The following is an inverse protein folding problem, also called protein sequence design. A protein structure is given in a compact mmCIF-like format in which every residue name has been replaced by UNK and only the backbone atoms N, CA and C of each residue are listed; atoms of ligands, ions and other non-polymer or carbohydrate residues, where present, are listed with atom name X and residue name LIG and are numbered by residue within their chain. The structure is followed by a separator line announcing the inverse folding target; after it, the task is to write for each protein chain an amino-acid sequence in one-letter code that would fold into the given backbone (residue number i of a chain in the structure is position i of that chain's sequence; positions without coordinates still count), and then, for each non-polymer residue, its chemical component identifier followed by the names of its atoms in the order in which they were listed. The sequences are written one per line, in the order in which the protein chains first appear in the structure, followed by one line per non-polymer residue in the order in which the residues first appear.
data_IF_248442481859
#
_entry.id   IF_248442481859
#
_cell.length_a   1.000
_cell.length_b   1.000
_cell.length_c   1.000
_cell.angle_alpha   90.00
_cell.angle_beta   90.00
_cell.angle_gamma   90.00
#
_symmetry.space_group_name_H-M   'P 1'
#
loop_
_entity.id
_entity.type
_entity.pdbx_description
1 polymer ?
#
# COMPACT_ATOMS: atom_id res chain seq x y z
N UNK A 1 -15.23 20.62 22.61
CA UNK A 1 -14.73 19.59 21.06
C UNK A 1 -14.80 18.38 22.20
N UNK A 2 -15.35 16.93 21.83
CA UNK A 2 -15.58 16.37 22.47
C UNK A 2 -13.85 15.40 22.69
N UNK A 3 -13.65 14.19 23.28
CA UNK A 3 -12.46 13.45 22.88
C UNK A 3 -12.25 12.24 21.59
N UNK A 4 -13.88 12.19 21.23
CA UNK A 4 -13.89 11.95 19.84
C UNK A 4 -13.76 12.74 18.59
N UNK A 5 -14.05 14.18 18.95
CA UNK A 5 -13.27 14.98 17.66
C UNK A 5 -12.15 15.30 17.95
N UNK A 6 -11.64 15.41 18.48
CA UNK A 6 -9.94 15.47 19.18
C UNK A 6 -9.40 14.14 18.22
N UNK A 7 -9.81 12.97 18.36
CA UNK A 7 -8.95 11.42 17.93
C UNK A 7 -9.46 11.86 16.01
N UNK A 8 -10.54 12.79 15.79
CA UNK A 8 -11.01 12.79 14.16
C UNK A 8 -9.70 13.95 14.09
N UNK A 9 -9.40 14.36 14.74
CA UNK A 9 -8.90 16.22 14.14
C UNK A 9 -7.37 15.02 14.18
N UNK A 10 -7.09 14.15 14.67
CA UNK A 10 -5.59 13.57 14.70
C UNK A 10 -5.40 12.81 13.57
N UNK A 11 -6.54 11.80 13.08
CA UNK A 11 -6.90 11.13 11.84
C UNK A 11 -6.58 11.86 10.77
N UNK A 12 -7.40 13.01 10.51
CA UNK A 12 -7.17 14.10 9.44
C UNK A 12 -5.76 14.11 9.09
N UNK A 13 -5.63 14.51 10.25
CA UNK A 13 -3.59 15.39 10.27
C UNK A 13 -2.69 14.27 9.86
N UNK A 14 -3.02 12.94 10.04
CA UNK A 14 -2.27 11.34 10.02
C UNK A 14 -2.59 11.20 8.35
N UNK A 15 -3.46 11.64 7.93
CA UNK A 15 -3.61 11.69 6.23
C UNK A 15 -2.69 12.43 5.73
N UNK A 16 -2.41 13.29 5.94
CA UNK A 16 -1.27 14.36 5.60
C UNK A 16 -0.16 14.07 5.03
N UNK A 17 0.13 12.94 5.68
CA UNK A 17 1.84 12.29 5.24
C UNK A 17 1.64 10.97 4.59
N UNK A 18 0.43 10.83 3.93
CA UNK A 18 0.01 9.72 3.12
C UNK A 18 1.21 9.71 1.71
N UNK A 19 1.90 8.84 1.31
CA UNK A 19 2.72 8.92 0.25
C UNK A 19 3.84 9.27 0.84
N UNK A 20 4.11 9.72 1.76
CA UNK A 20 5.22 10.49 2.35
C UNK A 20 5.82 9.51 3.65
N UNK A 21 5.41 9.32 3.88
CA UNK A 21 5.42 7.97 5.38
C UNK A 21 6.09 6.91 5.51
N UNK A 22 5.95 6.13 4.09
CA UNK A 22 6.42 5.26 3.63
C UNK A 22 8.04 5.10 3.92
N UNK A 23 8.00 3.59 4.58
CA UNK A 23 7.33 2.30 5.39
C UNK A 23 6.47 2.84 6.44
N UNK A 24 7.03 3.93 7.16
CA UNK A 24 6.32 4.29 8.73
C UNK A 24 4.81 4.55 8.41
N UNK A 25 4.48 4.17 9.68
CA UNK A 25 2.87 4.34 9.73
C UNK A 25 2.88 5.85 9.50
N UNK A 26 1.29 6.11 9.08
CA UNK A 26 0.81 7.72 9.11
C UNK A 26 0.54 7.97 10.34
N UNK A 27 0.63 8.68 11.32
CA UNK A 27 0.11 9.03 12.86
C UNK A 27 -0.09 10.42 12.54
N UNK A 28 -0.83 10.78 13.54
CA UNK A 28 -1.48 12.44 14.00
C UNK A 28 -1.77 12.30 15.36
N UNK A 29 -1.15 13.30 15.95
CA UNK A 29 -1.37 13.70 17.40
C UNK A 29 -2.26 15.59 17.48
N UNK A 30 -2.58 15.20 18.99
CA UNK A 30 -3.98 16.80 18.97
C UNK A 30 -3.61 16.39 20.59
N UNK A 31 -2.48 18.17 21.22
CA UNK A 31 -2.58 18.08 22.57
C UNK A 31 -3.38 19.33 22.85
N UNK A 32 -4.04 18.58 24.29
CA UNK A 32 -5.30 19.52 24.90
C UNK A 32 -5.00 19.92 26.14
N UNK A 33 -5.74 21.31 26.05
CA UNK A 33 -5.21 21.61 27.17
C UNK A 33 -6.40 22.16 28.38
N UNK A 34 -7.61 22.51 28.96
CA UNK A 34 -8.54 22.86 29.47
C UNK A 34 -9.59 23.18 28.35
N UNK A 35 -9.91 22.13 27.82
CA UNK A 35 -10.81 22.01 26.16
C UNK A 35 -9.71 22.85 25.11
N UNK A 36 -8.98 23.76 24.88
CA UNK A 36 -8.15 23.75 23.93
C UNK A 36 -7.25 23.04 23.28
N UNK A 37 -7.34 22.87 21.81
CA UNK A 37 -6.10 22.69 21.49
C UNK A 37 -4.95 23.79 21.34
N UNK A 38 -3.90 23.38 22.22
CA UNK A 38 -2.61 24.16 22.18
C UNK A 38 -1.39 23.47 21.13
N UNK A 39 -1.34 22.29 20.69
CA UNK A 39 -0.53 21.72 20.16
C UNK A 39 -1.23 20.61 18.78
N UNK A 40 -0.43 20.72 17.32
CA UNK A 40 -0.96 19.82 16.73
C UNK A 40 0.12 19.14 15.51
N UNK A 41 0.02 18.04 15.39
CA UNK A 41 1.46 17.19 14.38
C UNK A 41 1.25 16.05 13.83
N UNK A 42 1.53 15.84 12.90
CA UNK A 42 1.36 14.51 11.88
C UNK A 42 3.10 14.01 11.83
N UNK A 43 3.10 12.84 11.23
CA UNK A 43 4.38 12.16 10.84
C UNK A 43 4.26 13.02 9.40
N UNK A 44 5.21 13.85 9.07
CA UNK A 44 5.50 14.66 7.83
C UNK A 44 5.96 13.54 6.80
N UNK A 45 7.08 12.80 6.51
CA UNK A 45 8.20 12.29 6.31
C UNK A 45 8.51 11.38 6.33
N UNK A 46 8.93 10.14 6.16
CA UNK A 46 9.82 9.33 6.22
C UNK A 46 10.83 9.39 6.69
N UNK A 47 11.81 9.35 8.34
CA UNK A 47 12.94 9.64 8.22
C UNK A 47 12.96 11.22 9.47
N UNK A 48 11.65 12.00 9.22
CA UNK A 48 11.54 13.07 10.29
C UNK A 48 10.64 12.97 11.37
N UNK A 49 10.57 14.19 12.66
CA UNK A 49 10.10 13.52 13.28
C UNK A 49 8.43 13.29 13.44
N UNK A 50 8.19 12.27 13.95
CA UNK A 50 7.07 11.78 14.72
C UNK A 50 6.20 12.62 14.89
N UNK A 51 4.55 12.60 14.91
CA UNK A 51 3.55 13.06 15.40
C UNK A 51 3.37 13.82 16.42
N UNK A 52 3.63 13.18 17.62
CA UNK A 52 3.85 13.73 18.68
C UNK A 52 4.96 15.23 19.49
N UNK A 53 5.77 14.32 18.77
CA UNK A 53 7.12 15.55 18.45
C UNK A 53 6.66 16.51 17.91
N UNK A 54 6.07 16.32 16.92
CA UNK A 54 5.65 17.68 15.82
C UNK A 54 4.80 18.60 16.63
N UNK A 55 3.37 17.84 17.25
CA UNK A 55 2.53 18.18 17.96
C UNK A 55 3.08 19.24 19.31
N UNK A 56 4.39 18.38 19.96
CA UNK A 56 4.81 19.38 21.19
C UNK A 56 6.21 20.48 20.16
N UNK A 57 6.24 20.76 19.13
CA UNK A 57 6.85 21.47 18.52
C UNK A 57 5.85 22.62 17.79
N UNK A 58 4.67 22.45 17.86
CA UNK A 58 3.74 23.58 17.67
C UNK A 58 3.24 24.07 18.98
N UNK A 59 3.47 23.42 20.66
CA UNK A 59 2.63 23.88 21.25
C UNK A 59 2.76 25.55 21.20
N UNK A 60 1.62 26.35 21.78
CA UNK A 60 1.35 27.86 22.02
C UNK A 60 1.52 28.06 23.42
N UNK A 61 1.59 27.19 24.32
CA UNK A 61 1.64 27.15 25.59
C UNK A 61 2.01 25.96 26.88
N UNK A 62 2.63 25.55 27.71
CA UNK A 62 3.07 24.54 28.21
C UNK A 62 1.78 23.50 28.27
N UNK A 63 2.18 22.21 28.14
CA UNK A 63 1.54 21.21 27.69
C UNK A 63 1.41 20.08 28.95
N UNK A 64 2.10 20.87 30.13
CA UNK A 64 2.01 20.61 31.66
C UNK A 64 0.16 19.97 31.99
N UNK A 65 0.16 18.98 32.31
CA UNK A 65 -1.43 18.64 32.74
C UNK A 65 -2.09 18.33 31.27
N UNK A 66 -1.66 18.63 30.41
CA UNK A 66 -2.31 18.26 29.32
C UNK A 66 -3.01 17.24 28.99
N UNK A 67 -3.52 16.86 27.90
CA UNK A 67 -4.52 15.66 27.21
C UNK A 67 -3.58 15.26 25.95
N UNK A 68 -2.81 14.16 25.54
CA UNK A 68 -2.58 14.31 24.41
C UNK A 68 -3.29 13.33 23.03
N UNK A 69 -3.82 13.11 22.27
CA UNK A 69 -5.07 11.88 21.41
C UNK A 69 -3.78 11.95 20.83
N UNK A 70 -3.16 10.05 20.67
CA UNK A 70 -2.06 9.97 19.11
C UNK A 70 -3.19 8.69 18.61
N UNK A 71 -2.50 8.78 17.06
CA UNK A 71 -3.73 7.93 16.62
C UNK A 71 -3.21 6.41 16.68
N UNK A 72 -1.52 6.18 16.84
CA UNK A 72 -0.96 4.85 16.97
C UNK A 72 -0.35 4.78 18.49
N UNK A 73 0.15 4.01 18.88
CA UNK A 73 0.91 3.51 20.25
C UNK A 73 2.01 4.61 20.12
N UNK A 74 2.67 5.42 21.29
CA UNK A 74 4.02 6.09 20.94
C UNK A 74 5.11 5.29 21.31
N UNK A 75 5.89 5.37 20.24
CA UNK A 75 7.39 4.79 20.14
C UNK A 75 8.10 4.71 21.36
N UNK A 76 9.01 3.65 21.88
CA UNK A 76 9.33 3.50 22.84
C UNK A 76 11.15 3.15 22.67
N UNK A 77 11.15 3.07 22.08
CA UNK A 77 12.70 2.92 21.54
C UNK A 77 13.27 3.96 20.52
N UNK A 78 14.72 4.00 20.52
CA UNK A 78 15.55 5.14 19.68
C UNK A 78 15.88 3.75 18.53
N UNK A 79 15.48 5.29 17.35
CA UNK A 79 16.01 4.87 15.74
C UNK A 79 16.35 5.98 15.60
N UNK A 80 15.86 6.62 14.77
CA UNK A 80 16.19 7.47 13.55
C UNK A 80 16.22 9.29 14.76
N UNK A 81 14.99 9.19 15.36
CA UNK A 81 14.60 9.99 16.27
C UNK A 81 14.55 9.58 18.00
N UNK A 82 14.59 10.21 18.48
CA UNK A 82 14.72 9.89 20.50
C UNK A 82 13.03 9.33 20.65
N UNK A 83 12.72 8.44 21.57
CA UNK A 83 11.36 8.05 22.09
C UNK A 83 10.31 9.37 22.20
N UNK A 84 9.13 8.61 21.36
CA UNK A 84 7.90 9.76 21.64
C UNK A 84 7.57 9.74 22.98
N UNK A 85 7.50 8.11 23.79
CA UNK A 85 7.26 8.41 25.75
C UNK A 85 7.81 9.25 26.58
N UNK A 86 9.34 9.13 25.88
CA UNK A 86 10.26 10.49 26.75
C UNK A 86 9.80 12.23 26.60
N UNK A 87 9.25 12.73 25.15
CA UNK A 87 9.14 13.83 24.84
C UNK A 87 7.73 13.82 25.37
N UNK A 88 6.69 12.87 25.88
CA UNK A 88 5.61 13.19 26.44
C UNK A 88 5.82 13.50 27.99
N UNK A 89 6.99 12.80 28.58
CA UNK A 89 6.91 12.56 29.76
C UNK A 89 7.51 13.81 29.99
N UNK A 90 8.41 14.27 29.39
CA UNK A 90 9.19 15.53 29.63
C UNK A 90 8.37 17.00 29.79
N UNK A 91 7.00 16.73 28.93
CA UNK A 91 6.09 17.81 28.72
C UNK A 91 5.29 18.14 29.69
N UNK A 92 5.36 16.96 30.63
CA UNK A 92 4.56 16.58 31.86
C UNK A 92 2.93 16.23 31.30
N UNK A 93 2.84 15.98 30.69
CA UNK A 93 1.51 15.69 29.69
C UNK A 93 0.74 14.23 31.18
N UNK A 94 -0.20 14.52 31.13
CA UNK A 94 -1.67 13.88 32.53
C UNK A 94 -1.76 12.78 32.05
N UNK A 95 -2.36 12.55 30.42
CA UNK A 95 -3.24 11.57 30.20
C UNK A 95 -2.81 11.61 28.32
N UNK A 96 -2.54 10.26 28.36
CA UNK A 96 -2.44 9.86 26.59
C UNK A 96 -3.86 9.11 26.57
N UNK A 97 -4.33 9.23 25.52
CA UNK A 97 -4.95 8.46 24.55
C UNK A 97 -4.85 7.98 23.02
N UNK A 98 -4.41 6.95 23.14
CA UNK A 98 -4.24 5.93 22.15
C UNK A 98 -5.12 5.44 20.95
N UNK A 99 -5.47 5.67 19.65
CA UNK A 99 -6.05 4.79 18.82
C UNK A 99 -5.71 3.78 18.53
N UNK A 100 -5.09 3.33 17.84
CA UNK A 100 -4.25 1.75 17.31
C UNK A 100 -3.21 1.62 18.87
N UNK A 101 -3.17 0.20 18.51
CA UNK A 101 -2.09 -0.75 18.92
C UNK A 101 -0.89 -0.49 17.84
N UNK A 102 0.07 -0.28 18.31
CA UNK A 102 1.38 -0.92 17.24
C UNK A 102 1.64 -2.43 17.57
N UNK A 103 1.38 -2.94 16.21
CA UNK A 103 1.99 -4.20 16.20
C UNK A 103 3.55 -5.13 15.84
N UNK A 104 4.30 -3.70 16.05
CA UNK A 104 5.77 -3.76 16.03
C UNK A 104 5.98 -4.45 17.37
N UNK A 105 7.36 -6.04 17.46
CA UNK A 105 7.16 -6.19 18.73
C UNK A 105 8.13 -5.45 19.36
N UNK A 106 8.43 -4.86 19.16
CA UNK A 106 9.40 -3.77 19.50
C UNK A 106 8.74 -2.87 20.35
N UNK A 107 7.47 -2.33 19.89
CA UNK A 107 6.79 -1.61 20.43
C UNK A 107 5.66 -2.39 21.44
N UNK A 108 4.60 -2.77 20.96
CA UNK A 108 3.65 -3.31 21.11
C UNK A 108 3.53 -3.47 22.62
N UNK A 109 2.72 -2.49 23.26
CA UNK A 109 2.36 -2.52 24.28
C UNK A 109 3.22 -1.82 25.17
N UNK A 110 4.61 -1.98 25.39
CA UNK A 110 5.57 -1.16 25.93
C UNK A 110 5.44 0.63 26.14
N UNK A 111 5.35 0.75 25.03
CA UNK A 111 4.90 3.04 25.30
C UNK A 111 3.76 2.93 25.73
N UNK A 112 2.84 2.35 26.04
CA UNK A 112 1.46 2.64 26.91
C UNK A 112 2.00 2.06 28.22
N UNK A 113 2.54 1.13 28.52
CA UNK A 113 3.20 0.70 29.94
C UNK A 113 4.50 1.97 30.43
N UNK A 114 5.09 2.04 29.52
CA UNK A 114 6.39 3.27 30.13
C UNK A 114 5.35 4.77 30.84
N UNK A 115 4.77 4.56 29.94
CA UNK A 115 3.84 5.79 30.22
C UNK A 115 3.46 6.26 31.25
N UNK A 116 2.45 4.68 31.86
CA UNK A 116 1.92 4.34 33.19
C UNK A 116 2.95 4.46 34.09
N UNK A 117 3.62 3.61 33.95
CA UNK A 117 5.06 3.71 35.09
C UNK A 117 5.40 5.08 35.47
N UNK A 118 5.80 5.84 34.44
CA UNK A 118 5.97 7.43 34.80
C UNK A 118 5.01 8.22 35.25
N UNK A 119 3.76 7.68 35.82
CA UNK A 119 2.47 8.18 36.53
C UNK A 119 1.05 8.68 35.45
N UNK A 120 1.87 8.61 34.34
CA UNK A 120 0.46 9.33 32.94
C UNK A 120 -0.61 8.03 33.21
N UNK A 121 -2.10 8.77 32.85
CA UNK A 121 -3.01 8.12 32.59
C UNK A 121 -3.43 7.79 31.54
N UNK A 122 -3.14 6.42 30.76
CA UNK A 122 -3.30 5.81 29.66
C UNK A 122 -4.48 5.58 29.21
N UNK A 123 -5.58 5.76 27.76
CA UNK A 123 -6.13 5.36 27.46
C UNK A 123 -5.88 4.22 26.34
N UNK A 124 -6.26 2.94 26.10
CA UNK A 124 -6.03 2.64 25.16
C UNK A 124 -7.41 2.49 23.85
N UNK A 125 -6.86 1.91 22.59
CA UNK A 125 -8.59 1.46 21.85
C UNK A 125 -9.15 2.17 21.66
N UNK A 126 -8.99 3.57 21.62
CA UNK A 126 -9.93 4.19 21.52
C UNK A 126 -10.31 4.85 20.36
N UNK A 127 -11.40 4.84 19.66
CA UNK A 127 -11.47 4.92 18.50
C UNK A 127 -10.75 4.13 16.88
N UNK A 128 -10.29 2.81 17.69
CA UNK A 128 -9.77 1.88 17.25
C UNK A 128 -9.50 1.42 15.81
N UNK A 129 -11.07 0.88 15.47
CA UNK A 129 -11.40 0.83 13.66
C UNK A 129 -11.02 1.51 13.03
N UNK A 130 -10.88 3.03 13.49
CA UNK A 130 -10.95 4.41 12.50
C UNK A 130 -9.41 4.36 12.49
N UNK A 131 -8.71 4.39 13.58
CA UNK A 131 -7.24 4.41 13.73
C UNK A 131 -6.56 3.72 13.21
N UNK A 132 -7.31 1.63 12.87
CA UNK A 132 -6.48 0.90 12.19
C UNK A 132 -6.93 1.17 10.46
N UNK A 133 -7.84 1.73 10.25
CA UNK A 133 -7.77 1.97 9.08
C UNK A 133 -7.03 2.88 8.14
N UNK A 134 -6.01 3.88 9.31
CA UNK A 134 -4.97 4.60 8.75
C UNK A 134 -4.08 3.66 8.55
N UNK A 135 -3.84 2.30 8.49
CA UNK A 135 -2.32 1.96 8.28
C UNK A 135 -2.52 0.67 8.39
N UNK A 136 -3.15 0.24 7.32
CA UNK A 136 -3.48 -1.45 6.86
C UNK A 136 -2.47 -2.05 5.94
N UNK A 137 -1.12 -1.37 5.35
CA UNK A 137 0.21 -1.40 4.65
C UNK A 137 0.74 -1.33 5.39
N UNK A 138 0.90 -0.24 6.46
CA UNK A 138 2.11 -0.81 7.79
C UNK A 138 2.07 -2.18 8.37
N UNK A 139 0.51 -2.36 8.90
CA UNK A 139 0.15 -3.68 10.12
C UNK A 139 0.77 -4.50 9.31
N UNK A 140 0.45 -4.49 7.88
CA UNK A 140 0.66 -5.91 7.10
C UNK A 140 2.57 -6.02 6.88
N UNK A 141 2.85 -5.30 6.55
CA UNK A 141 4.39 -4.80 6.39
C UNK A 141 5.36 -5.27 7.75
N UNK A 142 4.65 -4.41 8.61
CA UNK A 142 5.64 -4.55 10.19
C UNK A 142 5.41 -6.65 10.50
N UNK A 143 4.41 -6.88 9.87
CA UNK A 143 4.20 -8.66 10.64
C UNK A 143 4.93 -9.48 9.81
N UNK A 144 4.40 -9.45 8.35
CA UNK A 144 4.80 -10.37 7.56
C UNK A 144 6.10 -10.26 6.47
N UNK A 145 6.76 -8.75 6.69
CA UNK A 145 7.74 -8.09 6.02
C UNK A 145 7.48 -8.58 4.60
N UNK A 146 6.34 -8.43 4.07
CA UNK A 146 5.99 -8.66 2.40
C UNK A 146 4.99 -7.87 2.11
N UNK A 147 5.18 -7.28 1.32
CA UNK A 147 4.46 -5.51 0.38
C UNK A 147 2.76 -5.91 0.84
N UNK A 148 2.57 -5.16 0.92
CA UNK A 148 0.54 -5.52 1.29
C UNK A 148 0.21 -4.79 -0.52
N UNK A 149 -0.21 -5.60 -1.46
CA UNK A 149 -0.56 -5.93 -2.44
C UNK A 149 -1.98 -5.18 -2.47
N UNK A 150 -2.03 -3.96 -3.62
CA UNK A 150 -3.38 -3.58 -4.18
C UNK A 150 -3.89 -3.99 -5.84
N UNK A 151 -4.49 -5.00 -5.78
CA UNK A 151 -5.08 -4.37 -7.14
C UNK A 151 -5.73 -4.01 -7.62
N UNK A 152 -5.38 -2.99 -8.77
CA UNK A 152 -6.52 -1.88 -9.68
C UNK A 152 -6.68 -2.37 -10.55
N UNK A 153 -7.63 -2.23 -11.33
CA UNK A 153 -8.42 -2.36 -13.04
C UNK A 153 -9.47 -0.99 -12.71
N UNK A 154 -9.03 -1.02 -14.13
CA UNK A 154 -10.55 0.07 -15.06
C UNK A 154 -11.11 -0.59 -15.85
N UNK A 155 -12.63 -0.97 -15.64
CA UNK A 155 -13.73 -1.92 -16.56
C UNK A 155 -14.64 -1.03 -17.41
N UNK A 156 -15.30 -1.59 -18.37
CA UNK A 156 -16.40 -0.66 -18.38
C UNK A 156 -17.46 -1.74 -18.02
N UNK A 157 -18.58 -1.44 -18.32
CA UNK A 157 -19.89 -1.71 -17.36
C UNK A 157 -20.32 -3.31 -17.63
N UNK A 158 -20.01 -3.41 -18.54
CA UNK A 158 -19.76 -5.15 -19.28
C UNK A 158 -18.25 -5.47 -19.13
N UNK A 159 -17.54 -5.65 -18.00
CA UNK A 159 -16.32 -6.13 -17.34
C UNK A 159 -15.55 -6.02 -18.81
N UNK A 160 -15.03 -5.00 -19.54
CA UNK A 160 -14.43 -5.01 -20.64
C UNK A 160 -12.74 -4.13 -19.92
N UNK A 161 -11.79 -4.43 -20.67
CA UNK A 161 -10.66 -3.64 -20.10
C UNK A 161 -10.05 -3.07 -21.72
N UNK A 162 -10.41 -3.48 -22.89
CA UNK A 162 -10.07 -3.02 -24.04
C UNK A 162 -10.68 -3.41 -24.90
N UNK A 163 -10.93 -2.79 -26.19
CA UNK A 163 -11.86 -3.05 -27.39
C UNK A 163 -11.55 -4.44 -27.68
N UNK A 164 -12.18 -4.84 -29.07
CA UNK A 164 -11.81 -6.07 -29.87
C UNK A 164 -10.44 -6.04 -30.86
N UNK A 165 -9.61 -4.49 -30.26
CA UNK A 165 -8.67 -4.52 -31.40
C UNK A 165 -7.31 -4.00 -30.25
N UNK A 166 -7.71 -4.14 -28.97
CA UNK A 166 -6.60 -4.15 -27.96
C UNK A 166 -6.94 -2.70 -27.27
N UNK A 167 -7.91 -1.72 -28.29
CA UNK A 167 -7.33 -0.35 -27.44
C UNK A 167 -7.86 -0.23 -26.40
N UNK A 168 -7.25 0.49 -25.39
CA UNK A 168 -7.41 0.72 -23.82
C UNK A 168 -7.80 2.15 -23.45
N UNK A 169 -7.42 2.76 -23.72
CA UNK A 169 -7.10 4.45 -24.15
C UNK A 169 -8.43 5.56 -24.61
N UNK A 170 -9.42 6.02 -23.48
CA UNK A 170 -9.22 5.81 -22.34
C UNK A 170 -10.94 5.69 -21.53
N UNK A 171 -11.02 3.63 -20.91
CA UNK A 171 -11.94 3.53 -20.30
C UNK A 171 -12.91 4.80 -19.22
N UNK A 172 -11.97 4.72 -18.08
CA UNK A 172 -12.62 6.22 -17.19
C UNK A 172 -12.18 7.29 -17.73
N UNK A 173 -13.01 8.40 -17.12
CA UNK A 173 -12.84 9.71 -17.04
C UNK A 173 -11.71 10.05 -16.68
N UNK A 174 -11.30 11.68 -16.60
CA UNK A 174 -10.54 12.09 -16.27
C UNK A 174 -9.98 12.22 -14.59
N UNK A 175 -11.49 12.33 -13.84
CA UNK A 175 -11.23 12.23 -12.34
C UNK A 175 -11.06 10.82 -11.58
N UNK A 176 -11.17 10.33 -12.40
CA UNK A 176 -10.68 8.28 -12.13
C UNK A 176 -9.46 8.24 -12.15
N UNK A 177 -8.59 8.74 -13.21
CA UNK A 177 -7.41 8.54 -13.50
C UNK A 177 -6.15 9.75 -12.77
N UNK A 178 -6.82 10.60 -12.17
CA UNK A 178 -6.02 11.49 -11.39
C UNK A 178 -5.92 10.55 -10.02
N UNK A 179 -7.21 10.30 -9.38
CA UNK A 179 -7.15 9.27 -8.52
C UNK A 179 -6.39 7.87 -8.07
N UNK A 180 -6.24 7.35 -9.65
CA UNK A 180 -5.21 6.68 -10.05
C UNK A 180 -3.89 7.10 -9.74
N UNK A 181 -3.43 8.69 -10.14
CA UNK A 181 -1.86 9.33 -9.87
C UNK A 181 -1.61 9.09 -7.98
N UNK A 182 -2.77 9.91 -7.69
CA UNK A 182 -2.94 9.51 -6.02
C UNK A 182 -2.67 7.82 -5.44
N UNK A 183 -2.89 7.07 -5.98
CA UNK A 183 -2.27 5.81 -5.65
C UNK A 183 -0.97 5.53 -5.67
N UNK A 184 -0.26 5.66 -7.11
CA UNK A 184 0.68 5.69 -7.53
C UNK A 184 2.11 6.51 -6.83
N UNK A 185 1.44 7.44 -6.43
CA UNK A 185 2.09 8.35 -5.28
C UNK A 185 1.80 7.65 -3.32
N UNK A 186 0.74 6.96 -3.02
CA UNK A 186 0.66 6.07 -2.09
C UNK A 186 1.56 5.06 -2.02
N UNK A 187 1.31 4.00 -2.85
CA UNK A 187 2.08 2.61 -2.87
C UNK A 187 3.92 2.87 -3.29
N UNK A 188 4.14 2.34 -2.31
CA UNK A 188 5.58 2.35 -2.96
C UNK A 188 6.49 1.53 -3.97
N UNK A 189 5.45 0.73 -4.75
CA UNK A 189 5.61 0.03 -6.12
C UNK A 189 4.40 -0.29 -7.09
N UNK A 190 4.84 -0.33 -8.26
CA UNK A 190 3.70 -0.11 -9.12
C UNK A 190 4.34 -1.72 -9.88
N UNK A 191 3.49 -2.69 -9.85
CA UNK A 191 3.70 -3.70 -10.74
C UNK A 191 3.01 -3.94 -12.47
N UNK A 192 3.82 -4.42 -13.02
CA UNK A 192 2.61 -4.33 -14.14
C UNK A 192 3.34 -5.50 -14.65
N UNK A 193 2.46 -6.22 -16.00
CA UNK A 193 3.15 -7.62 -16.80
C UNK A 193 4.08 -6.70 -17.97
N UNK A 194 4.56 -7.98 -18.54
CA UNK A 194 5.44 -7.26 -19.86
C UNK A 194 3.96 -6.75 -20.86
N UNK A 195 3.12 -7.53 -20.92
CA UNK A 195 2.09 -7.82 -21.79
C UNK A 195 1.24 -6.12 -21.62
N UNK A 196 1.71 -5.45 -20.44
CA UNK A 196 1.10 -4.47 -20.44
C UNK A 196 2.38 -3.40 -21.24
N UNK A 197 3.87 -3.64 -20.95
CA UNK A 197 4.71 -2.38 -21.40
C UNK A 197 4.99 -2.93 -22.97
N UNK A 198 4.60 -4.09 -23.94
CA UNK A 198 4.79 -4.23 -25.03
C UNK A 198 3.28 -3.15 -25.83
N UNK A 199 2.70 -3.29 -25.44
CA UNK A 199 1.20 -2.97 -25.76
C UNK A 199 0.63 -1.17 -26.07
N UNK A 200 1.78 -0.61 -24.45
CA UNK A 200 1.25 0.85 -24.34
C UNK A 200 2.20 1.58 -24.31
N UNK A 201 3.66 0.82 -23.69
CA UNK A 201 5.22 1.48 -23.76
C UNK A 201 5.00 2.40 -22.12
N UNK A 202 4.20 2.15 -21.26
CA UNK A 202 3.86 3.24 -20.25
C UNK A 202 5.10 3.28 -19.18
N UNK A 203 5.02 4.46 -19.29
CA UNK A 203 6.18 5.48 -17.88
C UNK A 203 6.02 4.33 -16.66
N UNK A 204 4.67 4.05 -15.92
CA UNK A 204 3.92 4.37 -14.98
C UNK A 204 4.97 4.89 -13.64
N UNK A 205 4.73 6.20 -13.73
CA UNK A 205 4.78 6.97 -13.00
C UNK A 205 3.87 7.59 -12.53
N UNK A 206 4.43 8.52 -11.76
CA UNK A 206 3.45 9.88 -11.16
C UNK A 206 3.55 10.74 -12.37
N UNK A 207 2.66 11.72 -12.26
CA UNK A 207 2.65 12.71 -13.32
C UNK A 207 2.27 13.95 -12.94
N UNK A 208 1.78 14.17 -11.34
CA UNK A 208 1.88 15.11 -10.53
C UNK A 208 3.27 16.24 -9.85
N UNK A 209 3.29 16.60 -10.56
CA UNK A 209 4.85 18.07 -10.07
C UNK A 209 4.48 17.63 -8.66
N UNK A 210 5.70 17.36 -7.88
CA UNK A 210 6.16 17.40 -6.37
C UNK A 210 5.71 16.08 -5.80
N UNK A 211 5.31 15.44 -6.51
CA UNK A 211 4.73 13.42 -5.96
C UNK A 211 5.89 12.83 -5.90
N UNK A 212 6.01 11.73 -5.00
CA UNK A 212 7.09 10.79 -5.22
C UNK A 212 6.19 9.57 -6.59
N UNK A 213 7.44 9.10 -7.28
CA UNK A 213 6.91 7.96 -8.01
C UNK A 213 7.45 6.50 -7.30
N UNK A 214 5.98 5.87 -7.43
CA UNK A 214 6.76 4.34 -7.33
C UNK A 214 7.92 3.44 -7.96
N UNK A 215 8.73 2.72 -7.03
CA UNK A 215 9.18 1.66 -7.86
C UNK A 215 8.50 0.69 -8.82
N UNK A 216 9.09 0.80 -10.23
CA UNK A 216 8.18 -0.01 -10.94
C UNK A 216 8.90 -0.99 -11.58
N UNK A 217 7.55 -2.14 -11.58
CA UNK A 217 8.52 -3.27 -11.11
C UNK A 217 7.87 -4.50 -12.38
N UNK A 218 8.09 -4.58 -13.47
CA UNK A 218 7.89 -5.88 -14.67
C UNK A 218 7.90 -7.13 -14.30
N UNK A 219 6.88 -7.96 -14.30
CA UNK A 219 6.95 -9.36 -14.44
C UNK A 219 7.07 -9.72 -16.06
N UNK A 220 8.03 -10.59 -16.39
CA UNK A 220 8.29 -10.76 -17.84
C UNK A 220 9.37 -11.96 -17.40
N UNK A 221 8.63 -12.74 -17.29
CA UNK A 221 9.59 -14.30 -17.39
C UNK A 221 10.69 -14.92 -18.59
N UNK A 222 10.42 -14.56 -19.80
CA UNK A 222 11.01 -14.60 -20.71
C UNK A 222 12.37 -13.00 -21.06
N UNK A 223 12.24 -12.09 -20.31
CA UNK A 223 12.99 -10.54 -20.65
C UNK A 223 12.57 -10.35 -22.11
N UNK A 224 11.36 -10.39 -21.98
CA UNK A 224 11.02 -9.75 -23.20
C UNK A 224 11.07 -8.49 -23.52
N UNK A 225 11.38 -7.40 -22.36
CA UNK A 225 11.44 -6.13 -22.45
C UNK A 225 11.67 -5.64 -23.13
N UNK A 226 11.64 -4.45 -24.17
CA UNK A 226 11.97 -3.96 -25.12
C UNK A 226 13.23 -2.92 -24.45
N UNK A 227 15.12 -2.83 -25.24
CA UNK A 227 15.83 -2.16 -24.19
C UNK A 227 15.63 -0.47 -24.54
N UNK A 228 14.86 -0.08 -25.74
CA UNK A 228 14.42 0.93 -26.16
C UNK A 228 12.82 1.92 -25.32
N UNK A 229 11.97 0.78 -24.69
CA UNK A 229 11.00 1.11 -23.95
C UNK A 229 11.25 2.25 -23.47
N UNK A 230 10.18 2.95 -22.91
CA UNK A 230 9.80 3.81 -21.71
C UNK A 230 10.16 4.07 -20.47
N UNK A 231 10.19 2.71 -20.58
CA UNK A 231 10.34 2.45 -19.11
C UNK A 231 12.02 1.88 -18.73
N UNK A 232 12.41 1.37 -19.92
CA UNK A 232 14.14 0.91 -19.82
C UNK A 232 14.73 2.45 -20.08
N UNK A 233 14.70 3.12 -20.33
CA UNK A 233 15.19 4.42 -21.29
C UNK A 233 15.27 5.23 -19.69
N UNK A 234 14.11 5.49 -19.25
CA UNK A 234 14.11 6.26 -17.95
C UNK A 234 14.24 5.26 -16.36
N UNK A 235 15.08 4.10 -16.65
CA UNK A 235 15.46 3.45 -15.64
C UNK A 235 16.51 4.54 -14.27
N UNK A 236 17.19 5.15 -14.79
CA UNK A 236 18.24 5.86 -14.18
C UNK A 236 17.63 7.39 -13.41
N UNK A 237 16.23 7.38 -13.87
CA UNK A 237 15.47 8.41 -13.18
C UNK A 237 14.00 8.14 -12.22
N UNK A 238 13.98 7.19 -12.93
CA UNK A 238 12.35 5.54 -12.06
C UNK A 238 13.37 4.39 -11.76
N UNK A 239 13.57 4.12 -10.14
CA UNK A 239 13.96 2.94 -10.08
C UNK A 239 13.41 2.11 -10.37
N UNK A 240 13.54 0.57 -11.16
CA UNK A 240 12.97 -0.42 -11.88
C UNK A 240 13.73 -1.23 -11.99
N UNK A 241 12.51 -2.10 -11.73
CA UNK A 241 13.18 -4.00 -11.55
C UNK A 241 12.36 -4.71 -12.11
N UNK A 242 13.21 -5.46 -13.01
CA UNK A 242 12.62 -6.52 -14.09
C UNK A 242 12.52 -7.78 -13.36
N UNK A 243 11.53 -8.39 -12.80
CA UNK A 243 11.45 -9.84 -12.79
C UNK A 243 11.27 -11.01 -13.81
N UNK A 244 12.33 -12.06 -13.62
CA UNK A 244 12.28 -12.74 -14.78
C UNK A 244 12.25 -14.91 -14.19
N UNK A 245 12.39 -15.26 -15.23
CA UNK A 245 11.85 -16.92 -14.74
C UNK A 245 12.97 -17.33 -15.46
N UNK A 246 14.01 -16.97 -16.27
CA UNK A 246 15.01 -17.85 -16.95
C UNK A 246 16.19 -17.92 -16.07
N UNK A 247 16.62 -19.62 -16.75
CA UNK A 247 18.11 -20.14 -16.18
C UNK A 247 19.02 -19.22 -16.99
N UNK A 248 20.16 -18.70 -15.82
CA UNK A 248 21.58 -18.20 -15.55
C UNK A 248 22.47 -18.92 -16.98
N UNK A 249 21.92 -19.87 -17.24
CA UNK A 249 22.66 -20.32 -18.24
C UNK A 249 22.47 -20.33 -19.63
N UNK A 250 21.63 -19.28 -19.93
CA UNK A 250 21.49 -19.22 -21.10
C UNK A 250 22.23 -17.77 -21.62
N UNK A 251 23.27 -17.85 -22.52
CA UNK A 251 23.80 -16.81 -23.27
C UNK A 251 23.09 -15.40 -23.42
N UNK A 252 22.17 -15.65 -24.40
CA UNK A 252 21.36 -14.86 -24.62
C UNK A 252 20.37 -13.91 -23.21
N UNK A 253 19.96 -14.98 -22.28
CA UNK A 253 19.20 -14.27 -20.93
C UNK A 253 20.86 -13.34 -20.52
N UNK A 254 21.94 -13.66 -20.33
CA UNK A 254 22.48 -12.99 -19.48
C UNK A 254 23.43 -11.90 -20.39
N UNK A 255 23.77 -11.80 -21.47
CA UNK A 255 23.98 -11.03 -22.41
C UNK A 255 22.65 -9.50 -22.55
N UNK A 256 21.13 -10.11 -22.40
CA UNK A 256 19.95 -9.29 -21.81
C UNK A 256 20.01 -8.52 -20.61
N UNK A 257 20.69 -9.70 -19.70
CA UNK A 257 20.61 -8.55 -18.11
C UNK A 257 21.69 -7.75 -17.94
N UNK A 258 23.28 -7.76 -18.49
CA UNK A 258 23.48 -7.09 -18.56
C UNK A 258 23.60 -5.63 -19.08
N UNK A 259 22.78 -5.84 -20.68
CA UNK A 259 22.32 -4.50 -21.31
C UNK A 259 21.22 -4.13 -20.24
N UNK A 260 20.28 -4.58 -20.08
CA UNK A 260 19.53 -4.07 -18.80
C UNK A 260 20.03 -2.86 -17.46
N UNK A 261 21.12 -3.99 -17.11
CA UNK A 261 21.79 -2.95 -15.67
C UNK A 261 22.41 -1.94 -16.71
N UNK A 262 23.15 -1.74 -17.47
CA UNK A 262 23.99 -1.00 -18.20
C UNK A 262 22.90 0.66 -18.70
N UNK A 263 21.74 0.23 -18.74
CA UNK A 263 20.27 1.38 -18.50
C UNK A 263 19.94 1.87 -17.17
N UNK A 264 20.56 1.04 -16.07
CA UNK A 264 20.13 1.12 -14.80
C UNK A 264 18.99 0.62 -14.19
N UNK A 265 18.26 -0.72 -15.08
CA UNK A 265 17.55 -1.41 -15.06
C UNK A 265 18.18 -2.40 -13.73
N UNK A 266 17.19 -2.84 -12.66
CA UNK A 266 17.45 -4.18 -11.49
C UNK A 266 16.82 -4.91 -12.71
N UNK A 267 17.10 -6.13 -12.33
CA UNK A 267 16.84 -7.59 -12.36
C UNK A 267 16.92 -8.81 -11.34
N UNK A 268 15.61 -9.38 -11.10
CA UNK A 268 15.60 -10.81 -10.10
C UNK A 268 14.80 -11.59 -10.71
N UNK A 269 15.77 -12.92 -10.66
CA UNK A 269 15.22 -14.25 -10.91
C UNK A 269 14.46 -15.20 -9.85
N UNK A 270 13.25 -15.06 -10.29
CA UNK A 270 12.06 -15.63 -9.60
C UNK A 270 11.45 -17.10 -10.23
N UNK A 271 11.95 -18.35 -10.19
CA UNK A 271 11.13 -19.00 -11.36
C UNK A 271 10.56 -19.90 -10.43
N UNK A 272 9.42 -20.48 -10.93
CA UNK A 272 8.23 -21.42 -10.34
C UNK A 272 9.12 -22.88 -11.14
N UNK A 273 8.38 -24.06 -10.64
CA UNK A 273 8.34 -24.96 -11.00
C UNK A 273 8.09 -25.14 -13.01
N UNK A 274 7.47 -24.06 -13.39
CA UNK A 274 6.91 -24.23 -15.07
C UNK A 274 7.83 -22.79 -15.05
N UNK A 275 8.97 -22.49 -15.05
CA UNK A 275 9.71 -21.69 -15.90
C UNK A 275 8.80 -20.18 -15.93
N UNK A 276 7.80 -20.21 -14.96
CA UNK A 276 7.30 -18.62 -14.68
C UNK A 276 7.10 -17.87 -13.83
N UNK A 277 7.00 -16.45 -13.50
CA UNK A 277 7.25 -15.96 -12.43
C UNK A 277 6.44 -16.51 -10.85
N UNK A 278 7.64 -16.88 -9.80
CA UNK A 278 7.06 -17.29 -8.32
C UNK A 278 6.98 -15.73 -7.71
N UNK A 279 5.28 -15.86 -8.26
CA UNK A 279 4.77 -14.26 -7.38
C UNK A 279 4.92 -14.38 -5.75
N UNK A 280 5.03 -15.05 -5.29
CA UNK A 280 5.22 -15.21 -3.69
C UNK A 280 6.66 -15.03 -3.32
N UNK A 281 8.13 -15.61 -3.88
CA UNK A 281 9.53 -15.05 -4.29
C UNK A 281 9.43 -13.84 -4.81
N UNK A 282 9.04 -13.32 -5.24
CA UNK A 282 8.87 -12.26 -6.05
C UNK A 282 8.57 -10.98 -4.69
N UNK A 283 7.62 -11.20 -4.10
CA UNK A 283 6.84 -9.81 -3.03
C UNK A 283 7.99 -10.37 -1.82
N UNK A 284 8.24 -11.31 -1.38
CA UNK A 284 9.35 -11.61 -0.42
C UNK A 284 10.93 -11.09 -0.90
N UNK A 285 11.29 -10.99 -2.15
CA UNK A 285 12.37 -9.86 -2.53
C UNK A 285 12.60 -8.69 -1.95
N UNK A 286 10.75 -8.22 -2.91
CA UNK A 286 10.56 -6.84 -3.12
C UNK A 286 10.27 -6.28 -1.31
N UNK A 287 9.81 -7.20 -0.41
CA UNK A 287 9.73 -6.34 0.80
C UNK A 287 11.06 -6.54 1.53
N UNK A 288 12.16 -8.01 1.62
CA UNK A 288 13.27 -7.54 2.05
C UNK A 288 14.10 -6.23 1.46
N UNK A 289 13.90 -5.65 -0.12
CA UNK A 289 14.36 -4.67 -0.20
C UNK A 289 13.44 -3.07 0.26
N UNK A 290 12.86 -3.44 1.39
CA UNK A 290 12.11 -2.65 1.92
C UNK A 290 10.97 -1.76 1.27
N UNK A 291 10.35 -2.37 0.74
CA UNK A 291 9.12 -1.75 -0.52
C UNK A 291 8.00 -2.62 0.72
N UNK A 292 6.78 -1.52 0.67
CA UNK A 292 6.05 -2.37 2.29
C UNK A 292 4.61 -2.60 1.61
N UNK A 293 4.40 -2.12 -0.08
CA UNK A 293 3.41 -2.13 -0.64
C UNK A 293 3.47 -2.03 -2.60
N UNK A 294 2.65 -2.29 -2.67
CA UNK A 294 2.33 -2.78 -4.47
C UNK A 294 0.99 -1.94 -4.89
N UNK A 295 1.03 -1.19 -5.94
CA UNK A 295 -0.33 -1.04 -6.99
C UNK A 295 0.23 -2.17 -8.13
N UNK A 296 -0.47 -3.37 -8.20
CA UNK A 296 -1.18 -3.97 -9.28
C UNK A 296 -1.57 -3.49 -9.83
N UNK A 297 -0.97 -2.89 -11.09
CA UNK A 297 -1.77 -2.37 -12.48
C UNK A 297 -1.38 -3.37 -13.57
N UNK A 298 -1.59 -4.66 -13.51
CA UNK A 298 -1.87 -6.00 -14.62
C UNK A 298 -2.58 -5.82 -15.63
N UNK A 299 -2.16 -6.59 -16.54
CA UNK A 299 -3.12 -6.85 -17.54
C UNK A 299 -3.81 -8.41 -16.74
N UNK A 300 -5.12 -8.75 -17.21
CA UNK A 300 -5.77 -9.94 -16.73
C UNK A 300 -5.27 -11.06 -16.40
N UNK A 301 -4.21 -11.70 -17.11
CA UNK A 301 -2.86 -12.71 -16.24
C UNK A 301 -2.25 -12.45 -15.57
N UNK A 302 -1.70 -11.53 -15.27
CA UNK A 302 -0.78 -11.29 -14.51
C UNK A 302 -1.99 -10.85 -12.78
N UNK A 303 -2.86 -10.75 -12.79
CA UNK A 303 -4.15 -10.12 -12.13
C UNK A 303 -4.12 -11.86 -11.75
N UNK A 304 -4.98 -12.59 -12.31
CA UNK A 304 -5.23 -14.29 -12.13
C UNK A 304 -4.14 -14.67 -11.32
N UNK A 305 -2.69 -14.73 -11.87
CA UNK A 305 -1.30 -15.17 -11.58
C UNK A 305 -1.30 -14.84 -9.73
N UNK A 306 -1.90 -13.53 -9.34
CA UNK A 306 -1.32 -12.73 -8.02
C UNK A 306 -2.40 -12.91 -7.49
N UNK A 307 -4.00 -13.44 -7.96
CA UNK A 307 -4.82 -13.76 -6.88
C UNK A 307 -4.85 -15.48 -6.70
N UNK A 308 -4.47 -16.52 -7.47
CA UNK A 308 -3.92 -17.46 -7.53
C UNK A 308 -3.24 -17.59 -6.49
N UNK A 309 -1.75 -16.60 -6.31
CA UNK A 309 -0.69 -16.81 -5.61
C UNK A 309 -0.58 -16.04 -4.20
N UNK A 310 -2.50 -15.84 -4.18
CA UNK A 310 -2.94 -15.00 -2.77
C UNK A 310 -2.15 -13.77 -2.09
N UNK A 311 -0.92 -13.25 -2.92
CA UNK A 311 -0.57 -11.75 -2.83
C UNK A 311 -2.08 -10.55 -2.74
N UNK A 312 -2.58 -10.61 -3.27
CA UNK A 312 -3.87 -9.41 -2.82
C UNK A 312 -4.32 -9.64 -1.98
N UNK A 313 -4.43 -7.95 -1.21
CA UNK A 313 -4.90 -8.24 0.01
C UNK A 313 -6.11 -7.06 -0.11
N UNK A 314 -6.40 -6.86 -1.09
CA UNK A 314 -7.49 -5.20 -1.52
C UNK A 314 -7.22 -5.10 -3.14
N UNK A 315 -8.39 -5.10 -3.38
CA UNK A 315 -9.09 -4.65 -5.05
C UNK A 315 -9.80 -3.03 -5.20
N UNK A 316 -9.21 -2.39 -5.77
CA UNK A 316 -9.77 -1.16 -6.42
C UNK A 316 -10.03 -1.53 -7.92
N UNK A 317 -11.32 -1.46 -8.08
CA UNK A 317 -12.19 -1.37 -9.62
C UNK A 317 -13.07 -0.33 -9.85
N UNK A 318 -12.42 0.28 -10.87
CA UNK A 318 -13.10 1.46 -11.33
C UNK A 318 -14.11 0.60 -12.41
N UNK A 319 -15.11 1.27 -12.36
CA UNK A 319 -16.38 1.35 -13.51
C UNK A 319 -17.11 1.85 -14.27
N UNK A 320 -16.51 2.19 -15.58
CA UNK A 320 -17.32 2.94 -16.39
C UNK A 320 -18.56 2.70 -17.51
N UNK A 321 -19.25 3.82 -16.96
CA UNK A 321 -20.51 3.97 -17.56
C UNK A 321 -20.59 3.29 -19.39
N UNK A 322 -20.02 2.62 -19.89
CA UNK A 322 -19.94 2.10 -21.11
C UNK A 322 -19.91 0.77 -21.17
N UNK A 323 -20.19 0.40 -22.69
CA UNK A 323 -19.95 -1.08 -23.05
C UNK A 323 -19.29 -1.07 -24.55
N UNK A 324 -18.44 -2.23 -24.29
CA UNK A 324 -17.06 -2.29 -25.36
C UNK A 324 -17.80 -3.51 -25.97
N UNK A 325 -18.64 -5.00 -25.11
CA UNK A 325 -18.72 -6.12 -26.08
C UNK A 325 -17.55 -7.11 -26.75
N UNK A 326 -17.93 -8.02 -27.40
CA UNK A 326 -16.69 -8.61 -27.86
C UNK A 326 -16.51 -9.88 -27.21
N UNK A 327 -16.61 -11.08 -27.47
CA UNK A 327 -16.16 -12.26 -27.08
C UNK A 327 -15.04 -12.21 -26.70
N UNK A 328 -14.00 -11.85 -27.56
CA UNK A 328 -12.31 -12.37 -27.12
C UNK A 328 -12.26 -11.01 -26.63
N UNK A 329 -12.59 -9.70 -26.40
CA UNK A 329 -12.22 -8.90 -25.50
C UNK A 329 -11.34 -8.78 -24.09
N UNK A 330 -10.54 -8.65 -24.00
CA UNK A 330 -9.87 -8.33 -22.30
C UNK A 330 -10.61 -8.40 -21.49
N UNK A 331 -10.50 -9.19 -20.62
CA UNK A 331 -11.52 -8.72 -18.95
C UNK A 331 -10.37 -9.12 -18.18
N UNK A 332 -10.83 -7.62 -16.60
CA UNK A 332 -9.71 -7.58 -15.39
C UNK A 332 -9.25 -9.10 -14.69
N UNK A 333 -9.30 -9.52 -14.98
CA UNK A 333 -9.41 -11.18 -14.36
C UNK A 333 -9.47 -11.83 -15.20
N UNK A 334 -7.99 -12.76 -16.31
CA UNK A 334 -8.24 -14.13 -17.37
C UNK A 334 -7.20 -15.02 -16.47
N UNK A 335 -7.40 -16.02 -17.26
CA UNK A 335 -6.77 -17.41 -16.73
C UNK A 335 -7.82 -18.51 -17.16
N UNK A 336 -6.91 -19.69 -16.19
CA UNK A 336 -8.14 -21.03 -16.43
C UNK A 336 -10.31 -20.82 -15.99
N UNK A 337 -9.92 -19.67 -15.10
CA UNK A 337 -11.18 -19.77 -14.50
C UNK A 337 -11.39 -20.68 -13.66
N UNK A 338 -12.30 -20.64 -12.59
CA UNK A 338 -13.03 -21.40 -11.65
C UNK A 338 -14.40 -22.35 -11.96
N UNK A 339 -14.33 -23.31 -11.85
CA UNK A 339 -15.57 -24.59 -12.32
C UNK A 339 -16.78 -23.99 -12.00
N UNK A 340 -16.80 -23.88 -10.42
CA UNK A 340 -18.45 -23.65 -9.48
C UNK A 340 -18.14 -22.31 -9.33
N UNK A 341 -19.26 -21.74 -8.91
CA UNK A 341 -19.38 -20.03 -8.11
C UNK A 341 -18.97 -20.68 -6.47
N UNK A 342 -19.06 -21.88 -5.81
CA UNK A 342 -18.46 -21.77 -4.72
C UNK A 342 -17.07 -21.64 -4.51
N UNK A 343 -16.56 -21.90 -5.59
CA UNK A 343 -14.62 -21.91 -5.89
C UNK A 343 -14.45 -20.49 -5.51
N UNK A 344 -15.57 -19.81 -5.81
CA UNK A 344 -14.72 -17.68 -6.22
C UNK A 344 -14.09 -17.85 -4.83
N UNK A 345 -13.44 -16.72 -5.24
CA UNK A 345 -12.55 -16.05 -4.27
C UNK A 345 -13.25 -14.62 -3.55
N UNK A 346 -13.45 -14.83 -2.43
CA UNK A 346 -14.87 -13.88 -2.02
C UNK A 346 -14.12 -12.51 -1.10
N UNK A 347 -14.57 -11.56 -1.57
CA UNK A 347 -14.54 -10.03 -1.51
C UNK A 347 -15.39 -9.66 -0.08
N UNK A 348 -14.73 -8.78 0.69
CA UNK A 348 -15.99 -7.78 1.25
C UNK A 348 -15.67 -6.45 0.79
N UNK A 349 -16.77 -5.77 0.62
CA UNK A 349 -16.64 -4.73 -0.04
C UNK A 349 -16.62 -3.73 0.87
N UNK A 350 -16.02 -2.52 1.40
CA UNK A 350 -15.69 -2.01 2.16
C UNK A 350 -15.54 -0.54 1.93
N UNK A 351 -16.26 0.02 0.27
CA UNK A 351 -16.35 1.50 0.05
C UNK A 351 -16.62 1.18 -1.41
N UNK A 352 -18.18 2.08 -1.32
CA UNK A 352 -18.71 2.48 -2.87
C UNK A 352 -18.33 4.09 -3.39
N UNK A 353 -17.93 4.23 -3.86
CA UNK A 353 -17.90 5.87 -4.21
C UNK A 353 -17.93 6.49 -5.90
N UNK A 354 -18.98 6.90 -5.93
CA UNK A 354 -18.13 7.93 -7.45
C UNK A 354 -17.20 9.03 -7.53
N UNK A 355 -16.98 8.99 -9.02
CA UNK A 355 -15.52 9.38 -9.33
C UNK A 355 -15.43 9.65 -10.79
N UNK A 356 -16.72 11.65 -10.82
CA UNK A 356 -16.80 12.07 -12.13
C UNK A 356 -18.28 10.91 -12.17
N UNK A 357 -18.24 10.47 -13.34
CA UNK A 357 -19.01 9.33 -14.33
C UNK A 357 -18.96 7.91 -13.72
N UNK A 358 -17.71 7.78 -13.11
CA UNK A 358 -17.61 6.71 -13.05
C UNK A 358 -17.85 6.05 -11.77
N UNK A 359 -18.05 4.62 -11.25
CA UNK A 359 -17.98 3.93 -10.01
C UNK A 359 -17.03 3.30 -9.71
N UNK A 360 -16.32 3.85 -8.12
CA UNK A 360 -15.01 3.35 -7.68
C UNK A 360 -15.89 1.86 -6.30
N UNK A 361 -15.40 0.82 -6.75
CA UNK A 361 -15.84 -0.18 -5.70
C UNK A 361 -13.74 -0.78 -4.93
N UNK A 362 -13.97 -0.64 -3.55
CA UNK A 362 -12.88 -0.93 -2.89
C UNK A 362 -13.54 -2.13 -2.40
N UNK A 363 -12.66 -3.54 -2.31
CA UNK A 363 -13.05 -4.56 -1.53
C UNK A 363 -11.74 -5.17 -0.85
N UNK A 364 -11.97 -5.79 0.30
CA UNK A 364 -11.03 -6.38 0.54
C UNK A 364 -11.24 -7.93 0.16
N UNK A 365 -9.83 -8.89 0.03
CA UNK A 365 -9.53 -10.37 0.14
C UNK A 365 -9.66 -10.74 1.05
N UNK A 366 -11.08 -12.01 1.12
CA UNK A 366 -11.28 -12.27 2.53
C UNK A 366 -10.26 -13.74 2.41
N UNK A 367 -9.65 -13.54 3.52
CA UNK A 367 -8.29 -14.77 4.16
C UNK A 367 -9.46 -16.06 4.09
N UNK A 368 -9.20 -17.49 3.46
CA UNK A 368 -10.04 -18.58 3.17
C UNK A 368 -9.67 -18.71 5.22
N UNK A 369 -10.84 -18.77 5.36
CA UNK A 369 -11.39 -19.65 7.02
C UNK A 369 -10.49 -20.87 6.61
N UNK A 370 -9.53 -21.32 7.39
CA UNK A 370 -8.99 -22.64 7.57
C UNK A 370 -10.20 -23.91 7.57
N UNK A 371 -10.38 -24.46 7.13
CA UNK A 371 -11.63 -25.53 7.81
C UNK A 371 -10.82 -26.02 9.07
N UNK A 372 -11.33 -26.00 9.68
CA UNK A 372 -10.70 -26.99 11.27
C UNK A 372 -10.99 -28.04 10.63
N UNK A 373 -10.58 -29.01 11.15
CA UNK A 373 -10.72 -30.90 11.13
C UNK A 373 -12.02 -30.85 11.60
N UNK A 374 -12.79 -31.80 10.73
CA UNK A 374 -14.48 -31.16 10.00
C UNK A 374 -14.69 -32.58 11.55
N UNK A 375 -15.13 -32.04 12.77
CA UNK A 375 -15.30 -33.42 13.42
C UNK A 375 -16.72 -34.32 12.80
N UNK A 376 -15.89 -35.19 12.57
CA UNK A 376 -17.41 -36.59 11.99
C UNK A 376 -17.89 -36.61 13.33
N UNK A 377 -19.00 -36.40 13.49
CA UNK A 377 -19.80 -37.06 14.22
C UNK A 377 -20.23 -38.29 13.79
N UNK A 378 -19.79 -39.44 14.76
CA UNK A 378 -20.00 -40.72 14.25
C UNK A 378 -21.31 -40.95 15.36
#
# INVERSE_FOLDING_TARGET
MTDQEYMLRAIRLAKKGEGWTNPNPMVGAVIVKDGRIIGEGYHKKCGELHAERNAIASLTESAEGATIYVTLEPCCHYGKTPPCTEAIIEQKIKKVVIGSRDPNPKVAGKGAQILRESGITVVQDFMREECDCLNPVFFHYITTKTPYVVMKYAMTLDGKIATKTGASKWITGEPARQEVQHMRHRYMGIMAGIGTVLADDPMLNVRVEGWKSPVRIVCDSSLRIPLDSQIVRSAKEYRTIVAYAGREENEEITEKIERLHAKGVDTVCCPDEKDQIDLKKLVTYLGNEGIDSILLEGGGTLNDSALRAEIVKEVHCFIAPKLFGGKNSKTPVQGIGIGLPSEALKLKCTDICRIGEDIRIICQVCEKEQEGPCLQES
#
